data_IF_334646133067
#
_entry.id   IF_334646133067
#
_cell.length_a   1.000
_cell.length_b   1.000
_cell.length_c   1.000
_cell.angle_alpha   90.00
_cell.angle_beta   90.00
_cell.angle_gamma   90.00
#
_symmetry.space_group_name_H-M   'P 1'
#
loop_
_entity.id
_entity.type
_entity.pdbx_description
1 polymer ?
#
# COMPACT_ATOMS: atom_id res chain seq x y z
N UNK A 1 4.85 -9.29 13.01
CA UNK A 1 5.06 -8.61 11.96
C UNK A 1 4.28 -8.07 11.50
N UNK A 2 3.90 -6.27 10.94
CA UNK A 2 2.75 -5.49 10.70
C UNK A 2 2.57 -6.18 9.62
N UNK A 3 1.20 -6.14 9.16
CA UNK A 3 1.16 -6.37 7.88
C UNK A 3 1.02 -5.08 6.87
N UNK A 4 2.04 -5.68 5.67
CA UNK A 4 1.96 -4.53 4.54
C UNK A 4 0.62 -4.12 3.92
N UNK A 5 0.26 -3.19 4.02
CA UNK A 5 -1.04 -2.21 3.62
C UNK A 5 -0.33 -1.30 2.16
N UNK A 6 -0.72 -1.95 1.01
CA UNK A 6 -1.12 -1.29 -0.07
C UNK A 6 -2.33 0.41 -0.43
N UNK A 7 -2.01 1.06 -0.79
CA UNK A 7 -2.93 1.99 -1.27
C UNK A 7 -3.03 2.08 -3.04
N UNK A 8 -4.36 2.26 -3.57
CA UNK A 8 -4.55 2.24 -4.47
C UNK A 8 -4.39 2.93 -5.45
N UNK A 9 -4.13 3.41 -6.71
CA UNK A 9 -3.85 4.98 -7.11
C UNK A 9 -4.86 5.90 -7.52
N UNK A 10 -5.93 4.67 -8.23
CA UNK A 10 -7.04 5.71 -8.22
C UNK A 10 -7.86 5.58 -7.27
N UNK A 11 -8.43 5.13 -6.27
CA UNK A 11 -9.63 5.37 -6.03
C UNK A 11 -8.90 5.79 -4.23
N UNK A 12 -7.72 5.51 -3.74
CA UNK A 12 -6.99 5.67 -2.33
C UNK A 12 -7.53 4.41 -1.52
N UNK A 13 -8.09 3.88 -2.01
CA UNK A 13 -8.32 2.88 -0.30
C UNK A 13 -7.33 1.91 -0.45
N UNK A 14 -7.11 1.32 1.23
CA UNK A 14 -6.22 0.87 1.47
C UNK A 14 -6.40 -0.99 1.34
N UNK A 15 -5.46 -1.29 0.68
CA UNK A 15 -5.53 -2.98 0.47
C UNK A 15 -4.34 -4.03 1.08
N UNK A 16 -4.78 -4.51 1.84
CA UNK A 16 -3.97 -5.59 1.93
C UNK A 16 -3.55 -7.23 1.51
N UNK A 17 -2.64 -7.24 0.95
CA UNK A 17 -2.16 -8.09 0.22
C UNK A 17 -1.31 -9.09 0.56
N UNK A 18 -1.97 -10.60 0.33
CA UNK A 18 -0.68 -11.84 0.75
C UNK A 18 0.65 -12.40 -0.59
N UNK A 19 1.08 -12.56 -0.55
CA UNK A 19 2.36 -12.76 -1.30
C UNK A 19 2.01 -13.64 -2.40
N UNK A 20 0.69 -14.60 -2.23
CA UNK A 20 0.65 -15.22 -3.59
C UNK A 20 -0.97 -14.56 -3.79
N UNK A 21 -1.93 -13.51 -3.49
CA UNK A 21 -2.57 -12.93 -4.33
C UNK A 21 -2.14 -11.70 -5.56
N UNK A 22 -3.17 -11.80 -6.45
CA UNK A 22 -2.90 -10.73 -7.75
C UNK A 22 -2.67 -9.57 -7.66
N UNK A 23 -1.81 -8.44 -8.02
CA UNK A 23 -2.02 -6.99 -7.40
C UNK A 23 -3.02 -6.99 -8.19
N UNK A 24 -3.95 -6.45 -7.32
CA UNK A 24 -5.70 -5.52 -7.98
C UNK A 24 -6.27 -4.81 -6.48
N UNK A 25 -6.70 -3.22 -6.41
CA UNK A 25 -7.87 -3.02 -5.87
C UNK A 25 -8.95 -4.04 -5.29
N UNK A 26 -9.15 -3.91 -3.89
CA UNK A 26 -9.97 -4.71 -3.55
C UNK A 26 -11.56 -3.96 -4.06
N UNK A 27 -11.87 -2.60 -4.07
CA UNK A 27 -12.70 -2.51 -4.55
C UNK A 27 -13.19 -2.02 -6.08
N UNK A 28 -12.40 -2.48 -7.08
CA UNK A 28 -12.27 -2.21 -8.36
C UNK A 28 -11.31 -3.25 -9.08
N UNK A 29 -11.42 -4.33 -9.07
CA UNK A 29 -10.62 -5.57 -10.13
C UNK A 29 -9.58 -4.67 -11.11
N UNK A 30 -10.32 -3.94 -12.12
CA UNK A 30 -9.62 -3.26 -13.10
C UNK A 30 -8.34 -2.69 -12.74
N UNK A 31 -8.13 -1.83 -11.32
CA UNK A 31 -7.27 -1.01 -10.70
C UNK A 31 -5.84 -1.94 -10.49
N UNK A 32 -4.95 -1.66 -11.14
CA UNK A 32 -3.80 -2.94 -11.02
C UNK A 32 -2.57 -2.11 -10.24
N UNK A 33 -2.55 -1.17 -10.08
CA UNK A 33 -1.10 -0.01 -9.65
C UNK A 33 -2.14 0.37 -8.17
N UNK A 34 -0.81 0.21 -7.13
CA UNK A 34 -1.00 0.35 -5.75
C UNK A 34 0.39 0.62 -5.19
N UNK A 35 0.20 1.45 -4.69
CA UNK A 35 1.45 2.30 -3.96
C UNK A 35 1.18 1.83 -2.09
N UNK A 36 2.85 1.12 -1.83
CA UNK A 36 3.22 0.72 -0.62
C UNK A 36 2.99 2.21 0.34
N UNK A 37 2.14 2.13 1.27
CA UNK A 37 1.53 2.35 2.26
C UNK A 37 2.91 2.99 3.51
N UNK A 38 2.96 4.40 3.76
CA UNK A 38 4.02 4.77 4.49
C UNK A 38 4.14 3.73 5.99
N UNK A 39 5.42 3.67 6.15
CA UNK A 39 5.84 3.24 7.72
C UNK A 39 5.74 3.71 8.85
N UNK A 40 4.61 3.52 10.19
CA UNK A 40 3.94 4.10 11.22
C UNK A 40 5.38 4.76 11.86
N UNK A 41 6.87 3.98 11.22
CA UNK A 41 7.66 4.18 12.53
C UNK A 41 8.51 5.65 11.58
N UNK A 42 8.72 6.59 12.42
CA UNK A 42 8.58 8.07 12.06
C UNK A 42 10.39 8.02 11.52
N UNK A 43 10.84 8.65 10.51
CA UNK A 43 11.90 9.04 9.81
C UNK A 43 12.85 10.10 10.84
N UNK A 44 14.01 10.24 11.13
CA UNK A 44 14.84 10.73 11.65
C UNK A 44 15.76 11.57 10.24
N UNK A 45 15.46 12.82 10.11
CA UNK A 45 16.76 13.56 9.02
C UNK A 45 17.19 14.24 9.90
N UNK A 46 18.47 14.42 9.67
CA UNK A 46 19.16 16.02 9.72
C UNK A 46 18.73 16.58 9.30
N UNK A 47 18.77 17.99 9.86
CA UNK A 47 18.49 19.69 9.33
C UNK A 47 19.83 20.03 8.37
N UNK A 48 19.72 20.38 7.21
CA UNK A 48 21.08 20.54 6.72
C UNK A 48 20.79 22.35 6.47
#
# INVERSE_FOLDING_TARGET
MEPIVYICAICGTEVQLSSSTAVACSANPAHKVLYKKRARRPLIYKAI
#
